data_IF_656131213089
#
_entry.id   IF_656131213089
#
_cell.length_a   1.000
_cell.length_b   1.000
_cell.length_c   1.000
_cell.angle_alpha   90.00
_cell.angle_beta   90.00
_cell.angle_gamma   90.00
#
_symmetry.space_group_name_H-M   'P 1'
#
loop_
_entity.id
_entity.type
_entity.pdbx_description
1 polymer ?
#
# COMPACT_ATOMS: atom_id res chain seq x y z
N UNK A 1 -19.81 50.51 11.61
CA UNK A 1 -19.50 49.21 10.84
C UNK A 1 -18.40 47.75 10.93
N UNK A 2 -18.13 47.46 11.91
CA UNK A 2 -17.48 46.26 12.69
C UNK A 2 -16.99 46.32 11.23
N UNK A 3 -14.85 46.36 11.44
CA UNK A 3 -14.16 45.76 10.69
C UNK A 3 -14.22 44.40 9.98
N UNK A 4 -13.82 44.31 9.21
CA UNK A 4 -13.88 42.73 8.27
C UNK A 4 -12.56 42.05 9.09
N UNK A 5 -12.78 40.76 9.41
CA UNK A 5 -11.81 39.66 9.75
C UNK A 5 -10.78 40.04 8.30
N UNK A 6 -9.73 40.18 8.37
CA UNK A 6 -8.69 39.83 7.94
C UNK A 6 -8.47 38.81 6.52
N UNK A 7 -8.15 39.30 5.50
CA UNK A 7 -8.61 38.30 4.41
C UNK A 7 -6.88 37.73 4.76
N UNK A 8 -6.41 36.46 5.26
CA UNK A 8 -4.83 35.71 5.36
C UNK A 8 -4.67 35.81 3.46
N UNK A 9 -3.62 35.95 3.22
CA UNK A 9 -2.81 35.81 2.08
C UNK A 9 -2.71 34.16 1.58
N UNK A 10 -4.17 33.38 0.79
CA UNK A 10 -3.92 32.47 0.16
C UNK A 10 -2.54 32.36 -0.42
N UNK A 11 -2.20 30.84 0.13
CA UNK A 11 -1.10 29.89 0.04
C UNK A 11 -1.14 29.94 -1.53
N UNK A 12 -0.28 30.21 -2.40
CA UNK A 12 -0.53 29.93 -3.76
C UNK A 12 -0.42 28.42 -4.31
N UNK A 13 -1.91 27.84 -4.73
CA UNK A 13 -2.05 26.73 -4.67
C UNK A 13 -1.13 25.77 -5.78
N UNK A 14 -0.53 24.94 -5.26
CA UNK A 14 1.21 24.34 -5.50
C UNK A 14 0.99 23.28 -6.48
N UNK A 15 -0.71 22.72 -6.66
CA UNK A 15 -0.68 21.68 -7.48
C UNK A 15 -0.92 20.04 -6.31
N UNK A 16 -1.36 19.10 -7.37
CA UNK A 16 -1.64 18.12 -6.70
C UNK A 16 0.03 17.32 -6.65
N UNK A 17 0.68 16.79 -5.80
CA UNK A 17 1.12 15.55 -5.05
C UNK A 17 1.57 14.44 -6.22
N UNK A 18 2.36 13.95 -6.55
CA UNK A 18 2.73 12.64 -7.68
C UNK A 18 1.66 12.03 -7.01
N UNK A 19 1.43 11.50 -5.97
CA UNK A 19 0.62 10.25 -5.23
C UNK A 19 -0.31 10.61 -5.38
N UNK A 20 -0.99 12.38 -5.48
CA UNK A 20 -2.10 12.91 -5.68
C UNK A 20 -3.25 12.58 -7.07
N UNK A 21 -1.81 12.82 -7.74
CA UNK A 21 -2.23 12.45 -9.39
C UNK A 21 -2.25 11.58 -9.82
N UNK A 22 -1.94 10.35 -9.56
CA UNK A 22 -2.07 8.67 -9.56
C UNK A 22 -3.27 8.35 -9.24
N UNK A 23 -3.29 8.20 -7.27
CA UNK A 23 -4.26 7.25 -6.63
C UNK A 23 -5.45 8.72 -6.54
N UNK A 24 -5.42 10.15 -6.66
CA UNK A 24 -6.56 11.26 -6.49
C UNK A 24 -6.48 11.53 -4.94
N UNK A 25 -7.06 12.57 -4.73
CA UNK A 25 -7.22 13.21 -3.21
C UNK A 25 -8.50 12.43 -2.36
N UNK A 26 -8.43 11.86 -1.49
CA UNK A 26 -9.34 11.52 -0.55
C UNK A 26 -9.95 12.40 -0.29
N UNK A 27 -11.61 12.62 -0.54
CA UNK A 27 -12.46 13.50 0.41
C UNK A 27 -13.54 12.73 1.77
N UNK A 28 -13.59 13.51 2.27
CA UNK A 28 -15.06 13.32 3.36
C UNK A 28 -14.19 11.98 4.56
N UNK A 29 -15.24 11.83 5.51
CA UNK A 29 -15.09 10.77 6.46
C UNK A 29 -13.70 11.10 7.53
N UNK A 30 -13.38 9.91 7.36
CA UNK A 30 -11.90 9.07 8.00
C UNK A 30 -10.35 10.31 6.89
N UNK A 31 -10.71 11.10 6.04
CA UNK A 31 -9.72 11.97 5.18
C UNK A 31 -9.82 13.36 4.97
N UNK A 32 -10.77 14.00 6.57
CA UNK A 32 -11.19 15.51 6.59
C UNK A 32 -9.86 15.77 6.64
N UNK A 33 -8.10 15.43 7.74
CA UNK A 33 -7.50 15.97 7.95
C UNK A 33 -6.56 16.25 6.43
N UNK A 34 -7.28 16.07 5.51
CA UNK A 34 -6.04 16.12 3.85
C UNK A 34 -7.13 16.80 3.06
N UNK A 35 -8.57 17.23 3.50
CA UNK A 35 -9.39 18.28 3.39
C UNK A 35 -8.56 19.67 3.11
N UNK A 36 -8.30 20.08 4.56
CA UNK A 36 -7.21 21.34 5.10
C UNK A 36 -6.33 21.37 4.63
N UNK A 37 -5.85 20.44 4.43
CA UNK A 37 -3.81 20.99 3.58
C UNK A 37 -3.46 21.36 2.83
N UNK A 38 -4.09 22.95 2.60
CA UNK A 38 -3.65 23.65 1.80
C UNK A 38 -1.84 24.00 1.68
N UNK A 39 -0.88 24.27 0.73
CA UNK A 39 -1.53 24.82 -0.76
C UNK A 39 -1.47 23.34 -1.70
N UNK A 40 -0.84 21.95 -1.09
CA UNK A 40 -1.24 21.17 -1.88
C UNK A 40 -1.99 19.57 -2.21
N UNK A 41 -2.74 19.73 -3.08
CA UNK A 41 -3.50 18.32 -2.90
C UNK A 41 -2.84 17.34 -2.51
N UNK A 42 -3.17 16.86 -1.56
CA UNK A 42 -2.04 15.36 -1.35
C UNK A 42 -3.22 14.03 -0.98
N UNK A 43 -2.34 12.86 -1.58
CA UNK A 43 -3.00 11.82 -0.82
C UNK A 43 -2.82 11.35 -0.01
N UNK A 44 -3.45 10.36 0.59
CA UNK A 44 -3.69 9.15 1.49
C UNK A 44 -1.88 8.91 1.82
N UNK A 45 -1.68 8.53 0.38
CA UNK A 45 -0.39 8.04 0.11
C UNK A 45 1.30 8.85 -0.10
N UNK A 46 0.71 10.27 0.15
CA UNK A 46 1.89 11.06 0.12
C UNK A 46 2.95 11.35 1.16
N UNK A 47 4.29 10.77 1.52
CA UNK A 47 4.84 11.28 2.59
C UNK A 47 4.92 12.03 3.44
N UNK A 48 4.38 12.68 4.55
CA UNK A 48 4.87 13.73 5.33
C UNK A 48 6.28 13.77 6.18
N UNK A 49 6.55 14.97 5.44
CA UNK A 49 7.82 15.75 5.89
C UNK A 49 7.25 15.56 7.59
N UNK A 50 8.66 15.26 8.28
CA UNK A 50 8.70 15.25 9.93
C UNK A 50 8.72 16.57 10.08
N UNK A 51 8.05 16.99 11.13
CA UNK A 51 7.84 18.39 11.88
C UNK A 51 8.79 18.67 12.46
N UNK A 52 9.80 18.51 13.03
CA UNK A 52 11.10 18.43 13.70
C UNK A 52 11.91 19.47 12.21
N UNK A 53 11.91 18.95 11.06
CA UNK A 53 12.20 20.04 9.54
C UNK A 53 11.34 21.02 9.30
N UNK A 54 10.60 21.12 10.13
CA UNK A 54 9.45 22.35 9.59
C UNK A 54 9.85 23.71 10.63
N UNK A 55 10.17 25.07 10.14
CA UNK A 55 10.41 26.45 10.59
C UNK A 55 9.03 26.82 11.29
N UNK A 56 7.71 26.88 10.81
CA UNK A 56 6.68 27.15 11.13
C UNK A 56 5.97 26.68 12.35
N UNK A 57 5.38 27.04 12.96
CA UNK A 57 5.00 26.47 14.00
C UNK A 57 3.47 26.16 13.62
N UNK A 58 2.93 26.81 12.88
CA UNK A 58 1.31 26.72 11.63
C UNK A 58 1.58 25.15 11.13
N UNK A 59 2.80 24.96 10.21
CA UNK A 59 3.35 24.08 9.45
C UNK A 59 3.62 22.90 10.34
N UNK A 60 4.39 22.75 11.34
CA UNK A 60 4.75 21.70 12.46
C UNK A 60 3.25 20.78 13.30
N UNK A 61 2.19 21.91 13.23
CA UNK A 61 0.64 21.31 13.81
C UNK A 61 0.18 20.19 12.80
N UNK A 62 0.42 21.03 11.99
CA UNK A 62 -0.79 20.35 10.52
C UNK A 62 0.53 19.29 10.00
N UNK A 63 1.78 19.36 10.29
CA UNK A 63 2.41 17.93 9.72
C UNK A 63 2.11 16.98 10.83
N UNK A 64 2.23 17.16 12.13
CA UNK A 64 1.89 16.28 13.60
C UNK A 64 0.55 15.25 13.37
N UNK A 65 -0.69 16.49 12.78
CA UNK A 65 -2.18 15.90 12.41
C UNK A 65 -1.75 14.93 11.13
N UNK A 66 -1.45 15.11 9.85
CA UNK A 66 -0.94 14.55 8.78
C UNK A 66 -0.36 12.77 9.62
N UNK A 67 0.31 13.15 10.33
CA UNK A 67 1.45 11.82 10.84
C UNK A 67 0.61 11.34 11.42
N UNK A 68 -0.54 11.91 12.56
CA UNK A 68 -1.11 11.22 13.31
C UNK A 68 -2.37 10.37 12.44
N UNK A 69 -2.51 10.95 11.22
CA UNK A 69 -3.55 10.08 10.53
C UNK A 69 -2.92 9.52 9.54
N UNK A 70 -1.55 9.22 9.17
CA UNK A 70 -0.98 8.33 8.54
C UNK A 70 -0.90 6.93 9.30
N UNK A 71 -0.33 7.09 10.41
CA UNK A 71 0.24 6.70 11.79
C UNK A 71 -1.32 5.34 12.03
N UNK A 72 -2.92 6.38 12.02
CA UNK A 72 -3.74 5.47 12.50
C UNK A 72 -4.15 4.68 10.95
N UNK A 73 -4.11 5.26 9.96
CA UNK A 73 -3.95 4.50 8.29
C UNK A 73 -3.30 3.40 8.31
N UNK A 74 -2.31 3.32 8.55
CA UNK A 74 -0.76 2.04 8.20
C UNK A 74 -0.37 1.61 9.48
N UNK A 75 -1.70 1.15 10.38
CA UNK A 75 -1.57 0.53 11.62
C UNK A 75 0.05 0.99 12.24
N UNK A 76 0.05 2.18 12.60
CA UNK A 76 1.47 2.70 13.16
C UNK A 76 2.63 3.30 12.44
N UNK A 77 2.85 3.19 11.32
CA UNK A 77 3.76 3.62 10.53
C UNK A 77 3.25 5.03 9.67
N UNK A 78 4.15 5.77 9.15
CA UNK A 78 4.29 7.12 8.29
C UNK A 78 4.44 6.74 6.97
N UNK A 79 3.63 7.23 5.84
CA UNK A 79 3.90 6.80 4.09
C UNK A 79 5.35 6.71 4.43
N UNK A 80 5.80 8.02 4.48
CA UNK A 80 7.72 7.92 5.05
C UNK A 80 8.39 7.07 5.64
N UNK A 81 7.89 6.55 5.87
CA UNK A 81 8.57 5.58 6.84
C UNK A 81 8.52 4.10 6.25
N UNK A 82 7.44 3.89 5.26
CA UNK A 82 7.01 3.00 4.66
C UNK A 82 8.31 3.11 2.94
N UNK A 83 8.08 4.76 2.78
CA UNK A 83 8.93 4.75 1.80
C UNK A 83 10.35 3.93 1.61
N UNK A 84 10.81 4.50 3.16
CA UNK A 84 11.85 4.13 3.37
C UNK A 84 12.43 2.72 3.80
N UNK A 85 11.34 1.77 4.32
CA UNK A 85 11.90 0.38 3.62
C UNK A 85 11.44 -0.41 3.08
N UNK A 86 10.89 0.43 2.04
CA UNK A 86 10.84 0.02 0.07
C UNK A 86 9.17 -0.62 0.39
N UNK A 87 8.30 -0.58 1.75
CA UNK A 87 7.22 -0.97 1.53
C UNK A 87 6.02 -0.12 1.28
N UNK A 88 5.88 1.17 0.63
CA UNK A 88 5.13 1.76 0.35
C UNK A 88 5.15 1.51 -1.26
N UNK A 89 3.73 1.57 -1.51
CA UNK A 89 3.00 0.48 -2.78
C UNK A 89 3.09 2.39 -4.12
N UNK A 90 4.24 1.80 -4.84
CA UNK A 90 4.88 2.71 -5.59
C UNK A 90 5.63 3.92 -5.93
N UNK A 91 6.54 3.64 -4.42
CA UNK A 91 7.73 4.64 -4.82
C UNK A 91 8.71 4.10 -5.96
N UNK A 92 8.88 4.85 -6.58
CA UNK A 92 9.72 5.03 -8.11
C UNK A 92 10.81 3.79 -8.08
N UNK A 93 11.19 3.54 -6.93
CA UNK A 93 12.78 2.38 -7.08
C UNK A 93 12.03 0.85 -7.28
N UNK A 94 11.05 0.89 -6.21
CA UNK A 94 10.36 -0.67 -6.07
C UNK A 94 9.37 -1.35 -7.09
N UNK A 95 8.99 -0.45 -7.35
CA UNK A 95 7.62 -1.63 -8.09
C UNK A 95 7.95 -1.41 -9.80
N UNK A 96 7.87 -0.04 -10.42
CA UNK A 96 8.41 0.36 -11.68
C UNK A 96 9.70 -0.42 -12.44
N UNK A 97 10.56 -0.75 -11.93
CA UNK A 97 11.67 -1.29 -12.48
C UNK A 97 11.61 -2.76 -12.42
N UNK A 98 10.62 -3.77 -11.82
CA UNK A 98 10.56 -4.86 -11.62
C UNK A 98 9.74 -5.91 -11.93
N UNK A 99 8.24 -5.47 -12.25
CA UNK A 99 7.23 -5.63 -13.04
C UNK A 99 7.09 -5.30 -14.24
N UNK A 100 7.76 -6.38 -14.90
CA UNK A 100 7.41 -6.18 -16.58
C UNK A 100 6.41 -6.48 -17.12
N UNK A 101 5.01 -6.75 -16.12
CA UNK A 101 4.09 -6.74 -16.62
C UNK A 101 3.28 -5.25 -16.94
N UNK A 102 3.39 -4.92 -17.69
CA UNK A 102 2.75 -3.32 -18.46
C UNK A 102 1.29 -3.62 -17.91
N UNK A 103 0.72 -2.01 -17.53
CA UNK A 103 0.11 -1.38 -17.28
C UNK A 103 -1.42 -2.20 -17.47
N UNK A 104 -1.50 -3.22 -18.44
CA UNK A 104 -2.70 -3.78 -18.35
C UNK A 104 -2.44 -4.96 -18.16
N UNK A 105 -3.88 -5.12 -17.32
CA UNK A 105 -3.90 -6.81 -16.87
C UNK A 105 -4.35 -7.73 -17.49
N UNK A 106 -4.72 -7.36 -18.96
CA UNK A 106 -4.83 -8.59 -19.74
C UNK A 106 -4.15 -9.64 -20.15
N UNK A 107 -2.82 -9.12 -20.19
CA UNK A 107 -1.32 -9.91 -20.79
C UNK A 107 -0.97 -10.25 -19.54
N UNK A 108 -1.61 -10.78 -18.28
CA UNK A 108 -1.13 -11.38 -17.07
C UNK A 108 -1.76 -12.70 -17.66
N UNK A 109 -0.88 -13.49 -17.03
CA UNK A 109 -1.22 -15.63 -17.23
C UNK A 109 -1.87 -14.85 -15.93
N UNK A 110 -2.39 -16.41 -15.69
CA UNK A 110 -3.49 -17.05 -14.38
C UNK A 110 -2.34 -17.45 -14.03
N UNK A 111 -1.35 -17.77 -12.53
CA UNK A 111 -0.90 -18.66 -12.36
C UNK A 111 -0.88 -20.09 -12.14
N UNK A 112 -0.34 -21.34 -12.42
CA UNK A 112 -0.94 -22.33 -12.43
C UNK A 112 -1.50 -23.06 -10.95
N UNK A 113 -1.58 -22.54 -9.95
CA UNK A 113 -1.52 -22.28 -8.73
C UNK A 113 -3.31 -22.11 -9.05
N UNK A 114 -3.75 -20.85 -9.66
CA UNK A 114 -4.91 -20.84 -10.14
C UNK A 114 -5.88 -20.58 -10.53
N UNK A 115 -5.49 -21.99 -11.08
CA UNK A 115 -6.20 -21.71 -12.72
C UNK A 115 -7.66 -22.50 -12.05
N UNK A 116 -8.36 -22.74 -13.45
CA UNK A 116 -10.31 -23.19 -13.15
C UNK A 116 -10.35 -24.24 -12.54
N UNK A 117 -9.46 -25.28 -13.05
CA UNK A 117 -9.59 -26.56 -12.71
C UNK A 117 -9.25 -27.18 -11.51
N UNK A 118 -8.61 -26.22 -10.66
CA UNK A 118 -7.89 -26.18 -9.10
C UNK A 118 -9.16 -25.90 -8.39
N UNK A 119 -10.47 -25.17 -8.79
CA UNK A 119 -11.74 -24.20 -8.28
C UNK A 119 -12.79 -25.00 -8.33
N UNK A 120 -12.38 -26.47 -9.33
CA UNK A 120 -13.96 -27.34 -9.84
C UNK A 120 -14.22 -28.27 -8.76
N UNK A 121 -13.97 -28.58 -7.16
CA UNK A 121 -14.40 -29.28 -6.40
C UNK A 121 -15.98 -29.31 -5.88
N UNK A 122 -16.77 -30.77 -5.80
CA UNK A 122 -17.86 -30.36 -5.33
C UNK A 122 -17.96 -30.76 -4.48
N UNK A 123 -18.93 -29.70 -3.68
CA UNK A 123 -18.93 -29.00 -1.79
C UNK A 123 -20.02 -30.09 -1.34
N UNK A 124 -19.77 -30.43 -0.32
CA UNK A 124 -20.52 -31.91 0.04
C UNK A 124 -22.22 -30.47 0.53
N UNK A 125 -23.35 -31.39 0.05
CA UNK A 125 -24.85 -31.12 0.03
C UNK A 125 -24.86 -30.33 1.21
N UNK A 126 -24.58 -30.47 2.39
CA UNK A 126 -24.49 -29.62 3.80
C UNK A 126 -24.02 -28.57 3.56
N UNK A 127 -23.18 -27.73 2.50
CA UNK A 127 -22.39 -26.59 2.84
C UNK A 127 -23.15 -25.64 1.68
N UNK A 128 -23.69 -24.40 2.37
CA UNK A 128 -24.62 -23.62 1.47
C UNK A 128 -23.58 -23.07 0.21
N UNK A 129 -23.63 -23.04 -0.47
CA UNK A 129 -23.26 -22.33 -1.47
C UNK A 129 -23.61 -20.63 -1.57
N UNK A 130 -22.80 -19.85 -2.09
CA UNK A 130 -22.91 -18.40 -2.07
C UNK A 130 -23.76 -18.05 -3.36
N UNK A 131 -24.57 -17.41 -3.09
CA UNK A 131 -25.54 -17.03 -4.15
C UNK A 131 -24.76 -15.99 -5.26
N UNK A 132 -24.68 -16.06 -6.33
CA UNK A 132 -24.46 -15.11 -7.73
C UNK A 132 -25.53 -14.52 -8.03
N UNK A 133 -25.57 -12.96 -8.50
CA UNK A 133 -26.33 -11.95 -8.81
C UNK A 133 -27.67 -12.50 -8.89
N UNK A 134 -29.10 -12.51 -8.97
CA UNK A 134 -30.14 -12.87 -8.99
C UNK A 134 -30.22 -13.65 -7.61
N UNK A 135 -29.99 -14.42 -7.45
CA UNK A 135 -29.00 -15.86 -6.25
C UNK A 135 -30.19 -17.14 -6.90
N UNK A 136 -30.08 -16.93 -8.35
CA UNK A 136 -30.02 -17.96 -9.42
C UNK A 136 -28.56 -19.69 -9.57
N UNK A 137 -27.65 -18.01 -9.43
CA UNK A 137 -26.56 -18.77 -10.08
C UNK A 137 -25.74 -18.77 -8.14
N UNK A 138 -24.28 -19.27 -8.37
CA UNK A 138 -23.16 -19.32 -7.46
C UNK A 138 -21.94 -18.76 -7.63
N UNK A 139 -21.12 -18.38 -6.88
CA UNK A 139 -19.49 -17.96 -6.94
C UNK A 139 -18.68 -19.27 -7.15
N UNK A 140 -18.78 -20.20 -8.11
CA UNK A 140 -18.40 -21.33 -8.04
C UNK A 140 -17.73 -21.27 -9.35
N UNK A 141 -16.57 -21.75 -9.82
CA UNK A 141 -15.54 -21.73 -10.73
C UNK A 141 -16.14 -22.39 -11.63
N UNK A 142 -17.44 -23.07 -11.88
CA UNK A 142 -18.30 -23.61 -12.89
C UNK A 142 -18.90 -22.11 -13.67
N UNK A 143 -19.43 -21.66 -12.88
CA UNK A 143 -19.68 -20.35 -13.71
C UNK A 143 -19.05 -19.24 -13.77
N UNK A 144 -19.33 -19.52 -15.34
CA UNK A 144 -18.57 -18.45 -16.19
C UNK A 144 -18.63 -17.22 -16.20
N UNK A 145 -19.85 -16.49 -15.46
CA UNK A 145 -20.07 -14.60 -14.75
C UNK A 145 -19.07 -14.83 -13.73
N UNK A 146 -19.06 -15.35 -12.15
CA UNK A 146 -18.75 -15.16 -11.54
C UNK A 146 -16.90 -15.80 -11.67
N UNK A 147 -16.41 -16.63 -12.84
CA UNK A 147 -15.22 -16.76 -12.71
C UNK A 147 -14.77 -15.37 -13.70
N UNK A 148 -15.19 -15.00 -14.37
CA UNK A 148 -15.00 -13.61 -15.10
C UNK A 148 -14.70 -12.09 -14.23
N UNK A 149 -15.72 -12.72 -13.30
CA UNK A 149 -15.64 -11.58 -12.02
C UNK A 149 -14.39 -11.44 -11.49
N UNK A 150 -13.84 -12.96 -10.75
CA UNK A 150 -13.00 -13.54 -10.23
C UNK A 150 -11.35 -12.97 -11.08
N UNK A 151 -11.30 -13.17 -12.66
CA UNK A 151 -10.59 -13.46 -13.25
C UNK A 151 -9.43 -12.31 -12.65
N UNK A 152 -9.76 -10.77 -12.82
CA UNK A 152 -8.71 -9.38 -12.23
C UNK A 152 -8.00 -9.96 -11.20
N UNK A 153 -8.47 -10.59 -10.18
CA UNK A 153 -7.96 -10.40 -8.69
C UNK A 153 -7.14 -11.88 -9.24
N UNK A 154 -7.66 -12.57 -9.86
CA UNK A 154 -6.53 -13.69 -10.02
C UNK A 154 -5.26 -13.25 -10.78
N UNK A 155 -5.06 -12.54 -12.08
CA UNK A 155 -4.48 -11.94 -12.89
C UNK A 155 -3.27 -11.51 -11.65
N UNK A 156 -4.04 -10.19 -10.84
CA UNK A 156 -3.24 -9.73 -9.75
C UNK A 156 -2.38 -10.16 -9.17
N UNK A 157 -2.85 -10.97 -8.82
CA UNK A 157 -2.47 -12.14 -7.16
C UNK A 157 -1.45 -13.28 -8.50
N UNK A 158 -1.18 -13.38 -9.20
CA UNK A 158 -0.55 -13.75 -10.60
C UNK A 158 0.70 -13.48 -10.37
N UNK A 159 0.22 -12.42 -11.02
CA UNK A 159 1.78 -10.82 -11.35
C UNK A 159 2.40 -10.81 -9.48
N UNK A 160 1.76 -10.71 -8.47
CA UNK A 160 2.80 -10.61 -7.56
C UNK A 160 3.06 -11.69 -6.82
N UNK A 161 2.69 -13.13 -6.66
CA UNK A 161 3.11 -13.94 -6.61
C UNK A 161 4.27 -14.38 -7.60
N UNK A 162 4.33 -14.00 -9.03
CA UNK A 162 5.32 -14.48 -9.98
C UNK A 162 6.42 -13.51 -9.85
N UNK A 163 6.09 -12.23 -9.08
CA UNK A 163 7.47 -10.93 -9.45
C UNK A 163 7.75 -10.74 -7.70
N UNK A 164 7.24 -11.97 -6.41
CA UNK A 164 7.44 -11.84 -5.34
C UNK A 164 8.69 -11.97 -4.65
N UNK A 165 9.64 -12.16 -5.81
CA UNK A 165 11.39 -12.78 -5.59
C UNK A 165 12.17 -11.28 -5.99
N UNK A 166 11.21 -10.61 -6.54
CA UNK A 166 11.95 -9.25 -6.91
C UNK A 166 11.52 -8.34 -5.72
N UNK A 167 10.94 -8.53 -4.45
CA UNK A 167 10.55 -7.93 -3.44
C UNK A 167 11.98 -7.67 -2.36
N UNK A 168 12.28 -6.44 -2.18
CA UNK A 168 13.88 -6.92 -1.22
C UNK A 168 13.05 -7.11 0.28
N UNK A 169 11.82 -6.59 0.43
CA UNK A 169 11.37 -6.84 1.64
C UNK A 169 11.64 -8.63 1.90
N UNK A 170 10.82 -9.21 1.24
CA UNK A 170 10.67 -10.85 0.60
C UNK A 170 11.70 -11.51 0.89
N UNK A 171 12.55 -10.82 -0.18
CA UNK A 171 14.06 -11.80 -0.28
C UNK A 171 14.87 -11.32 0.87
N UNK A 172 14.72 -10.28 1.79
CA UNK A 172 15.32 -10.13 3.22
C UNK A 172 14.51 -10.49 4.23
N UNK A 173 13.27 -11.31 4.07
CA UNK A 173 12.81 -12.46 4.95
C UNK A 173 13.01 -13.31 5.10
N UNK A 174 13.33 -14.05 3.42
CA UNK A 174 13.87 -15.35 3.16
C UNK A 174 15.54 -15.56 3.39
N UNK A 175 16.12 -14.64 2.88
CA UNK A 175 17.58 -14.70 2.86
C UNK A 175 18.79 -13.54 3.44
N UNK A 176 17.63 -12.87 4.26
CA UNK A 176 18.87 -11.73 5.11
C UNK A 176 18.80 -12.49 5.71
N UNK A 177 20.03 -11.73 6.94
CA UNK A 177 20.42 -12.18 8.20
C UNK A 177 19.33 -11.47 9.27
N UNK A 178 18.90 -12.76 9.98
CA UNK A 178 18.20 -12.34 11.18
C UNK A 178 18.97 -12.16 12.58
N UNK A 179 18.23 -10.55 13.09
CA UNK A 179 19.31 -10.37 14.07
C UNK A 179 17.97 -9.89 15.06
N UNK A 180 18.49 -10.37 16.23
CA UNK A 180 17.41 -10.38 17.45
C UNK A 180 17.39 -9.09 17.47
N UNK A 181 16.45 -7.76 17.93
CA UNK A 181 16.20 -6.84 18.00
C UNK A 181 16.70 -6.66 19.63
N UNK A 182 17.79 -5.28 19.65
CA UNK A 182 17.92 -4.83 21.00
C UNK A 182 16.71 -4.90 22.09
N UNK A 183 16.92 -4.92 23.05
CA UNK A 183 15.95 -4.63 24.17
C UNK A 183 15.70 -3.59 24.65
N UNK A 184 16.68 -2.61 24.12
CA UNK A 184 16.62 -1.10 24.37
C UNK A 184 15.72 -0.56 23.26
N UNK A 185 14.99 -1.27 22.40
CA UNK A 185 14.37 -0.80 20.91
C UNK A 185 13.27 -1.10 21.19
N UNK A 186 12.73 -2.18 22.03
CA UNK A 186 11.38 -2.60 22.36
C UNK A 186 10.88 -1.85 23.28
N UNK A 187 9.69 -1.75 23.12
CA UNK A 187 8.35 -0.93 24.22
C UNK A 187 8.44 -1.94 25.62
N UNK A 188 8.77 -1.10 26.39
CA UNK A 188 8.41 -1.23 27.74
C UNK A 188 7.38 -2.87 28.12
N UNK A 189 7.40 -3.72 28.85
CA UNK A 189 6.55 -4.85 28.72
C UNK A 189 6.37 -5.95 27.49
N UNK A 190 7.27 -5.68 26.52
CA UNK A 190 7.09 -6.70 24.99
C UNK A 190 7.48 -8.01 25.43
N UNK A 191 6.57 -9.43 25.79
CA UNK A 191 6.84 -10.34 26.07
C UNK A 191 7.56 -11.55 24.55
N UNK A 192 7.81 -10.52 24.04
CA UNK A 192 7.59 -11.75 22.79
C UNK A 192 9.54 -11.37 21.79
N UNK A 193 10.25 -12.55 21.32
CA UNK A 193 11.42 -12.32 21.03
C UNK A 193 11.21 -12.25 19.80
N UNK A 194 11.82 -10.18 19.49
CA UNK A 194 11.46 -10.15 18.27
C UNK A 194 12.59 -9.67 17.48
N UNK A 195 12.83 -10.32 15.90
CA UNK A 195 13.81 -10.21 15.20
C UNK A 195 13.54 -9.90 13.96
N UNK A 196 14.58 -8.70 13.74
CA UNK A 196 14.83 -7.73 12.53
C UNK A 196 15.45 -8.29 11.15
N UNK A 197 15.11 -8.44 9.86
CA UNK A 197 15.47 -8.54 8.91
C UNK A 197 16.48 -7.79 8.24
N UNK A 198 17.06 -7.82 7.95
CA UNK A 198 17.95 -6.72 6.80
C UNK A 198 18.19 -7.32 5.06
N UNK A 199 17.76 -6.78 4.31
CA UNK A 199 18.47 -6.52 2.99
C UNK A 199 19.32 -6.59 3.11
N UNK A 200 20.23 -8.00 2.57
CA UNK A 200 21.70 -7.63 1.93
C UNK A 200 21.66 -6.42 0.58
N UNK A 201 22.43 -5.95 1.33
CA UNK A 201 22.69 -4.84 0.27
C UNK A 201 23.61 -5.14 -0.93
N UNK A 202 22.56 -4.33 -2.00
CA UNK A 202 22.77 -5.20 -3.13
C UNK A 202 23.90 -6.20 -4.01
N UNK A 203 23.64 -7.53 -4.13
CA UNK A 203 24.02 -8.61 -4.76
C UNK A 203 24.43 -7.65 -6.92
N UNK A 204 25.33 -6.83 -6.33
CA UNK A 204 25.87 -6.11 -7.68
C UNK A 204 25.50 -7.28 -9.01
N UNK A 205 24.77 -6.76 -9.94
CA UNK A 205 24.21 -7.45 -11.24
C UNK A 205 25.19 -8.52 -12.39
N UNK A 206 26.29 -8.89 -11.36
CA UNK A 206 27.24 -9.86 -11.65
C UNK A 206 27.05 -10.85 -11.73
N UNK A 207 25.88 -11.28 -11.36
CA UNK A 207 25.97 -12.99 -11.15
C UNK A 207 24.48 -13.55 -11.93
N UNK A 208 24.17 -12.26 -13.23
CA UNK A 208 23.10 -12.73 -14.32
C UNK A 208 23.84 -12.34 -15.60
N UNK A 209 25.20 -13.30 -16.01
CA UNK A 209 25.31 -13.62 -16.84
C UNK A 209 25.00 -15.04 -17.71
#
# INVERSE_FOLDING_TARGET
MKPSPWKRPHPRYAGPTRFAKKYGHPGGGIHSELENYLPEVKSGLTPVTPAQFLENQDQRDVAKNLELYQRMRFCGFTAAELESVLALADSYETTSRRINYGNNLGNVPIHPMWTRENWQYDLPRHIARYPFGDGNEYWEAKNDAAWRAMEPALKLASSVIANIHTWEWFNSLLKGPWERVSPKDLPPNHALNVTRFFSKDDRKDGELK
#
